data_IF_236490773927
#
_entry.id   IF_236490773927
#
_cell.length_a   1.000
_cell.length_b   1.000
_cell.length_c   1.000
_cell.angle_alpha   90.00
_cell.angle_beta   90.00
_cell.angle_gamma   90.00
#
_symmetry.space_group_name_H-M   'P 1'
#
loop_
_entity.id
_entity.type
_entity.pdbx_description
1 polymer ?
#
# COMPACT_ATOMS: atom_id res chain seq x y z
N UNK A 1 -1.35 -57.58 4.05
CA UNK A 1 -2.35 -56.75 3.41
C UNK A 1 -2.52 -55.76 4.72
N UNK A 2 -2.51 -55.79 5.60
CA UNK A 2 -2.85 -54.75 7.25
C UNK A 2 -1.81 -53.52 7.30
N UNK A 3 -0.59 -53.54 6.36
CA UNK A 3 0.14 -52.58 6.19
C UNK A 3 -0.25 -51.26 5.36
N UNK A 4 -0.35 -52.05 4.01
CA UNK A 4 -0.33 -51.34 2.66
C UNK A 4 -1.73 -50.31 2.97
N UNK A 5 -3.09 -50.36 3.61
CA UNK A 5 -4.00 -49.42 4.01
C UNK A 5 -3.54 -48.30 4.74
N UNK A 6 -2.46 -48.35 6.21
CA UNK A 6 -2.30 -47.27 6.73
C UNK A 6 -1.17 -46.46 5.91
N UNK A 7 -0.49 -46.83 5.15
CA UNK A 7 -0.03 -45.91 4.53
C UNK A 7 -0.25 -44.98 3.12
N UNK A 8 -1.33 -45.52 3.10
CA UNK A 8 -2.46 -44.54 2.22
C UNK A 8 -3.15 -43.73 2.84
N UNK A 9 -3.50 -43.83 4.07
CA UNK A 9 -4.50 -43.01 5.69
C UNK A 9 -3.26 -41.68 5.64
N UNK A 10 -1.55 -41.89 5.81
CA UNK A 10 -1.05 -41.03 6.28
C UNK A 10 -0.57 -40.19 4.87
N UNK A 11 -1.23 -40.42 4.08
CA UNK A 11 -1.15 -39.47 2.37
C UNK A 11 -2.13 -38.62 1.72
N UNK A 12 -3.18 -38.12 2.65
CA UNK A 12 -3.78 -37.13 3.09
C UNK A 12 -3.07 -35.87 3.25
N UNK A 13 -1.54 -36.30 2.95
CA UNK A 13 -0.97 -34.66 3.33
C UNK A 13 -1.93 -33.60 2.80
N UNK A 14 -2.09 -32.43 3.15
CA UNK A 14 -3.12 -31.36 2.73
C UNK A 14 -1.88 -31.16 1.37
N UNK A 15 -3.09 -31.27 -0.08
CA UNK A 15 -1.78 -30.89 -1.22
C UNK A 15 -1.47 -29.55 -0.63
N UNK A 16 -0.12 -29.02 -0.61
CA UNK A 16 0.35 -27.50 -0.57
C UNK A 16 -0.35 -26.52 -1.50
N UNK A 17 -1.06 -25.45 -0.51
CA UNK A 17 -1.84 -24.55 -1.01
C UNK A 17 -1.69 -24.00 -2.63
N UNK A 18 -2.11 -24.07 -3.52
CA UNK A 18 -1.60 -23.85 -4.86
C UNK A 18 -1.71 -22.49 -4.61
N UNK A 19 -0.97 -21.62 -5.67
CA UNK A 19 -1.52 -19.85 -6.18
C UNK A 19 -2.85 -19.73 -6.45
N UNK A 20 -3.54 -20.90 -6.83
CA UNK A 20 -4.52 -20.26 -7.17
C UNK A 20 -5.61 -20.60 -6.01
N UNK A 21 -5.09 -21.49 -5.17
CA UNK A 21 -6.30 -21.77 -3.64
C UNK A 21 -5.55 -20.22 -2.92
N UNK A 22 -4.78 -19.82 -2.87
CA UNK A 22 -4.17 -18.24 -2.13
C UNK A 22 -5.08 -17.14 -3.02
N UNK A 23 -5.07 -17.16 -4.28
CA UNK A 23 -5.97 -16.25 -5.15
C UNK A 23 -7.15 -15.95 -4.68
N UNK A 24 -7.84 -17.53 -4.51
CA UNK A 24 -9.13 -17.59 -4.15
C UNK A 24 -9.19 -16.99 -2.93
N UNK A 25 -8.48 -17.32 -1.47
CA UNK A 25 -8.78 -17.29 -0.36
C UNK A 25 -8.87 -15.64 -0.50
N UNK A 26 -7.53 -14.88 -1.19
CA UNK A 26 -7.37 -13.24 -1.69
C UNK A 26 -8.53 -12.67 -2.01
N UNK A 27 -9.23 -13.53 -3.00
CA UNK A 27 -10.28 -12.80 -3.83
C UNK A 27 -11.26 -12.63 -2.55
N UNK A 28 -11.69 -13.63 -1.82
CA UNK A 28 -12.61 -13.77 -0.90
C UNK A 28 -12.33 -12.04 0.61
N UNK A 29 -10.85 -12.21 0.76
CA UNK A 29 -10.91 -11.12 1.73
C UNK A 29 -10.91 -9.80 1.37
N UNK A 30 -10.59 -9.71 -0.26
CA UNK A 30 -10.70 -8.36 -0.90
C UNK A 30 -12.30 -7.80 -0.67
N UNK A 31 -13.19 -9.25 -1.35
CA UNK A 31 -14.47 -8.66 -1.42
C UNK A 31 -14.83 -8.46 0.22
N UNK A 32 -13.88 -8.84 1.46
CA UNK A 32 -14.65 -8.44 2.87
C UNK A 32 -14.36 -7.19 2.96
N UNK A 33 -13.55 -6.67 2.11
CA UNK A 33 -12.70 -5.32 2.54
C UNK A 33 -11.35 -5.52 3.18
N UNK A 34 -10.83 -6.82 3.75
CA UNK A 34 -9.98 -7.03 4.58
C UNK A 34 -8.82 -6.75 3.45
N UNK A 35 -8.11 -5.81 2.99
CA UNK A 35 -7.23 -5.53 2.10
C UNK A 35 -5.53 -6.22 2.87
N UNK A 36 -5.30 -6.04 3.82
CA UNK A 36 -4.12 -6.32 4.00
C UNK A 36 -3.90 -8.07 3.78
N UNK A 37 -5.08 -8.55 4.32
CA UNK A 37 -5.08 -10.24 4.19
C UNK A 37 -5.22 -10.38 2.78
N UNK A 38 -6.03 -10.01 1.89
CA UNK A 38 -6.51 -9.74 0.73
C UNK A 38 -4.25 -10.15 0.33
N UNK A 39 -3.97 -8.83 0.14
CA UNK A 39 -2.58 -8.54 -0.05
C UNK A 39 -1.60 -9.98 -0.24
N UNK A 40 -1.83 -10.07 1.21
CA UNK A 40 -0.87 -11.22 1.53
C UNK A 40 -0.87 -12.69 1.22
N UNK A 41 -2.26 -12.64 1.05
CA UNK A 41 -2.35 -13.77 0.60
C UNK A 41 -2.43 -13.64 -1.02
N UNK A 42 -2.38 -12.70 -1.84
CA UNK A 42 -2.00 -12.00 -3.76
C UNK A 42 -0.22 -13.00 -3.27
N UNK A 43 0.52 -12.10 -2.34
CA UNK A 43 1.85 -12.56 -2.45
C UNK A 43 2.45 -14.00 -1.82
N UNK A 44 1.42 -14.37 -1.72
CA UNK A 44 1.92 -15.99 -1.26
C UNK A 44 1.65 -16.93 -2.55
N UNK A 45 0.45 -16.52 -3.49
CA UNK A 45 0.21 -16.87 -4.24
C UNK A 45 1.03 -16.51 -5.64
N UNK A 46 1.58 -15.19 -5.51
CA UNK A 46 3.04 -14.68 -6.12
C UNK A 46 4.36 -15.97 -6.12
N UNK A 47 4.12 -15.98 -4.96
CA UNK A 47 5.63 -17.12 -4.16
C UNK A 47 4.99 -18.39 -5.31
N UNK A 48 3.80 -18.98 -5.01
CA UNK A 48 3.97 -20.19 -5.75
C UNK A 48 4.26 -19.96 -7.82
N UNK A 49 3.60 -19.16 -7.92
CA UNK A 49 3.25 -18.88 -9.58
C UNK A 49 4.11 -17.75 -10.59
N UNK A 50 4.50 -17.30 -9.93
CA UNK A 50 5.35 -16.08 -10.20
C UNK A 50 4.94 -15.33 -11.38
N UNK A 51 3.26 -15.33 -10.98
CA UNK A 51 2.30 -14.72 -12.04
C UNK A 51 2.01 -12.91 -11.70
N UNK A 52 2.33 -12.34 -12.62
CA UNK A 52 2.76 -10.73 -12.37
C UNK A 52 1.59 -10.36 -11.38
N UNK A 53 -0.42 -11.08 -12.45
CA UNK A 53 -1.37 -10.55 -12.03
C UNK A 53 -1.74 -10.56 -10.36
N UNK A 54 -0.65 -11.67 -9.80
CA UNK A 54 -0.89 -12.08 -8.25
C UNK A 54 -0.28 -10.53 -7.79
N UNK A 55 0.84 -10.24 -8.07
CA UNK A 55 1.52 -9.08 -7.67
C UNK A 55 1.04 -8.20 -7.81
N UNK A 56 0.39 -7.61 -8.87
CA UNK A 56 -0.32 -6.24 -9.40
C UNK A 56 -1.56 -6.50 -8.16
N UNK A 57 -2.22 -7.27 -8.22
CA UNK A 57 -3.42 -7.39 -7.13
C UNK A 57 -2.99 -7.43 -5.82
N UNK A 58 -2.13 -7.85 -5.16
CA UNK A 58 -0.85 -7.69 -3.99
C UNK A 58 -1.02 -6.18 -4.17
N UNK A 59 -1.20 -5.35 -4.65
CA UNK A 59 -0.54 -3.53 -5.29
C UNK A 59 -1.72 -3.23 -4.72
N UNK A 60 -2.76 -3.50 -5.63
CA UNK A 60 -3.97 -3.07 -5.93
C UNK A 60 -4.79 -2.70 -4.03
N UNK A 61 -4.09 -4.00 -3.53
CA UNK A 61 -5.14 -4.43 -1.96
C UNK A 61 -4.17 -3.15 -1.74
N UNK A 62 -3.20 -3.60 -0.94
CA UNK A 62 -2.44 -2.74 -0.23
C UNK A 62 -2.29 -0.77 -0.50
N UNK A 63 -3.08 -0.70 -1.91
CA UNK A 63 -2.90 0.78 -2.02
C UNK A 63 -4.77 1.46 -1.56
N UNK A 64 -5.42 0.13 -1.62
CA UNK A 64 -6.34 0.57 -1.42
C UNK A 64 -6.97 0.14 0.10
N UNK A 65 -6.00 0.18 1.22
CA UNK A 65 -5.99 -0.02 2.66
C UNK A 65 -5.24 1.46 2.54
N UNK A 66 -3.93 1.52 2.49
CA UNK A 66 -3.59 2.75 2.04
C UNK A 66 -4.15 4.18 1.88
N UNK A 67 -5.16 4.23 1.24
CA UNK A 67 -5.73 5.19 0.57
C UNK A 67 -7.01 5.38 1.74
N UNK A 68 -7.82 4.32 2.18
CA UNK A 68 -8.84 4.27 3.72
C UNK A 68 -8.01 4.71 4.68
N UNK A 69 -6.37 4.17 5.33
CA UNK A 69 -6.21 4.64 6.19
C UNK A 69 -5.60 6.21 5.77
N UNK A 70 -5.35 7.28 4.57
CA UNK A 70 -5.01 8.57 4.51
C UNK A 70 -6.61 9.08 4.60
N UNK A 71 -7.45 8.37 4.15
CA UNK A 71 -8.90 8.94 4.99
C UNK A 71 -9.29 9.10 6.19
N UNK A 72 -8.46 8.12 7.16
CA UNK A 72 -8.70 8.18 8.54
C UNK A 72 -7.79 8.88 9.46
N UNK A 73 -7.03 9.93 8.52
CA UNK A 73 -5.82 10.64 9.16
C UNK A 73 -4.86 9.64 9.74
N UNK A 74 -5.22 8.19 9.43
CA UNK A 74 -3.62 7.27 9.95
C UNK A 74 -2.95 7.35 9.10
N UNK A 75 -1.79 8.67 9.37
CA UNK A 75 -0.59 8.69 7.88
C UNK A 75 0.50 8.07 7.99
N UNK A 76 1.27 7.42 9.13
CA UNK A 76 1.83 6.94 8.93
C UNK A 76 1.62 5.11 8.58
N UNK A 77 0.47 4.95 8.83
CA UNK A 77 0.07 3.66 8.87
C UNK A 77 0.27 3.58 6.88
N UNK A 78 -0.24 4.81 6.71
CA UNK A 78 -0.91 5.02 4.91
C UNK A 78 0.61 4.39 4.26
N UNK A 79 1.40 5.41 5.08
CA UNK A 79 2.82 5.47 4.15
C UNK A 79 3.56 3.97 4.18
N UNK A 80 3.35 3.07 5.36
CA UNK A 80 4.41 2.07 5.75
C UNK A 80 3.64 1.26 4.23
N UNK A 81 2.28 1.06 3.87
CA UNK A 81 1.33 0.07 2.96
C UNK A 81 2.16 0.62 1.25
N UNK A 82 2.27 2.42 1.48
CA UNK A 82 2.97 2.84 0.09
C UNK A 82 4.46 2.29 -0.13
N UNK A 83 4.62 2.19 0.68
CA UNK A 83 6.47 1.94 1.07
C UNK A 83 6.64 0.55 0.38
N UNK A 84 5.49 0.02 1.09
CA UNK A 84 5.58 -1.86 1.06
C UNK A 84 5.47 -2.04 -0.41
N UNK A 85 4.79 -1.23 -1.29
CA UNK A 85 4.27 -1.57 -2.69
C UNK A 85 5.32 -1.03 -2.87
N UNK A 86 6.11 -0.10 -2.75
CA UNK A 86 7.43 0.52 -3.69
C UNK A 86 8.60 -0.50 -3.28
N UNK A 87 8.55 -1.47 -2.36
CA UNK A 87 9.68 -2.30 -1.94
C UNK A 87 8.95 -3.98 -3.10
N UNK A 88 7.71 -3.57 -3.23
CA UNK A 88 7.91 -4.84 -4.29
C UNK A 88 7.74 -4.25 -5.76
N UNK A 89 7.36 -3.19 -6.32
CA UNK A 89 7.29 -2.41 -7.27
C UNK A 89 8.32 -1.28 -7.37
N UNK A 90 9.47 -1.25 -7.55
CA UNK A 90 10.46 0.17 -6.76
C UNK A 90 9.80 0.84 -8.12
N UNK A 91 9.05 2.62 -7.91
CA UNK A 91 9.09 3.13 -8.70
C UNK A 91 7.58 3.33 -9.05
N UNK A 92 6.86 2.22 -8.51
CA UNK A 92 5.49 2.36 -8.62
C UNK A 92 4.41 3.72 -8.98
N UNK A 93 4.39 4.48 -10.06
CA UNK A 93 3.73 6.15 -9.93
C UNK A 93 2.39 5.74 -9.04
N UNK A 94 1.50 4.55 -9.20
CA UNK A 94 0.38 5.14 -8.50
C UNK A 94 0.76 5.39 -6.81
N UNK A 95 1.99 4.53 -5.94
CA UNK A 95 2.15 4.40 -4.46
C UNK A 95 2.97 6.08 -4.14
N UNK A 96 3.19 6.50 -5.67
CA UNK A 96 4.13 7.90 -5.22
C UNK A 96 3.25 8.72 -5.31
N UNK A 97 2.21 8.34 -6.23
CA UNK A 97 0.90 9.49 -5.97
C UNK A 97 0.35 9.83 -4.90
N UNK A 98 -0.11 8.56 -4.37
CA UNK A 98 -0.93 8.03 -2.94
C UNK A 98 0.16 9.57 -1.56
N UNK A 99 1.21 8.78 -1.59
CA UNK A 99 2.20 9.30 -0.98
C UNK A 99 2.38 10.70 -1.04
N UNK A 100 2.38 11.60 -2.26
CA UNK A 100 2.57 12.82 -2.51
C UNK A 100 0.68 13.54 -1.94
N UNK A 101 -0.05 12.86 -2.23
CA UNK A 101 -1.72 13.06 -1.37
C UNK A 101 -1.35 12.92 0.05
N UNK A 102 -0.70 11.93 0.75
CA UNK A 102 -0.57 11.71 2.14
C UNK A 102 0.01 12.76 2.58
N UNK A 103 0.87 13.25 1.86
CA UNK A 103 1.90 14.15 2.78
C UNK A 103 1.42 15.71 2.73
N UNK A 104 0.82 15.76 1.57
CA UNK A 104 0.52 16.93 1.32
C UNK A 104 -0.97 17.36 2.47
N UNK A 105 -1.80 16.42 2.35
CA UNK A 105 -2.88 16.19 3.59
C UNK A 105 -2.34 16.41 5.17
N UNK A 106 -1.07 15.50 5.17
CA UNK A 106 -0.58 15.52 6.26
C UNK A 106 0.22 17.25 6.97
N UNK A 107 0.77 17.60 6.03
CA UNK A 107 0.85 19.07 5.64
C UNK A 107 0.12 20.18 6.11
N UNK A 108 -1.16 19.98 5.54
CA UNK A 108 -2.34 20.57 5.78
C UNK A 108 -2.46 20.63 6.73
N UNK A 109 -3.00 19.86 7.67
CA UNK A 109 -3.22 19.33 8.93
C UNK A 109 -2.14 19.80 9.62
N UNK A 110 -1.11 19.62 10.07
CA UNK A 110 -0.10 20.25 10.71
C UNK A 110 -0.12 21.96 10.67
N UNK A 111 -0.83 22.42 9.52
CA UNK A 111 -0.80 24.04 9.36
C UNK A 111 -1.99 24.46 10.09
N UNK A 112 -2.72 23.47 9.96
CA UNK A 112 -4.38 24.57 10.86
C UNK A 112 -4.36 23.90 12.05
N UNK A 113 -3.21 22.97 12.39
CA UNK A 113 -3.08 22.98 13.92
C UNK A 113 -2.12 23.84 14.51
N UNK A 114 -1.26 24.70 13.86
CA UNK A 114 0.01 26.23 14.08
C UNK A 114 0.85 25.17 14.05
N UNK A 115 1.62 23.86 13.55
CA UNK A 115 3.09 23.47 13.31
C UNK A 115 3.72 24.07 12.11
N UNK A 116 4.03 24.92 12.15
CA UNK A 116 4.26 25.30 10.72
C UNK A 116 5.54 24.74 10.00
N UNK A 117 6.30 24.73 10.76
CA UNK A 117 7.38 23.78 10.31
C UNK A 117 7.25 22.51 9.94
N UNK A 118 6.31 21.75 10.75
CA UNK A 118 5.81 20.45 10.25
C UNK A 118 5.23 20.16 8.92
N UNK A 119 4.25 21.12 8.78
CA UNK A 119 3.54 21.31 7.77
C UNK A 119 4.33 21.65 6.37
N UNK A 120 5.80 22.66 6.73
CA UNK A 120 6.73 22.91 5.74
C UNK A 120 7.28 21.60 5.10
N UNK A 121 7.69 20.90 6.06
CA UNK A 121 8.54 19.35 6.14
C UNK A 121 7.60 18.69 5.28
N UNK A 122 6.12 18.23 5.85
CA UNK A 122 5.57 17.27 4.89
C UNK A 122 5.40 18.13 3.29
N UNK A 123 5.05 18.96 3.39
CA UNK A 123 4.87 19.76 1.88
C UNK A 123 6.01 19.89 1.22
N UNK A 124 6.95 20.17 1.69
CA UNK A 124 8.61 19.00 1.14
C UNK A 124 8.70 17.58 0.55
N UNK A 125 7.86 16.96 1.12
CA UNK A 125 7.95 15.81 0.90
C UNK A 125 7.27 15.30 -0.12
N UNK A 126 5.91 16.22 0.10
CA UNK A 126 4.94 15.85 -0.72
C UNK A 126 5.53 15.99 -2.37
N UNK A 127 6.33 17.00 -2.30
CA UNK A 127 6.76 17.68 -3.39
C UNK A 127 7.87 16.78 -4.16
N UNK A 128 8.38 15.74 -3.14
CA UNK A 128 9.23 14.88 -3.62
C UNK A 128 8.91 13.65 -4.53
N UNK A 129 7.56 13.28 -3.63
CA UNK A 129 7.00 12.15 -4.36
C UNK A 129 5.89 12.58 -5.86
N UNK A 130 5.87 13.80 -5.82
CA UNK A 130 4.87 14.08 -6.72
C UNK A 130 5.72 13.41 -8.32
N UNK A 131 4.15 13.09 -9.05
CA UNK A 131 4.68 12.23 -10.49
C UNK A 131 3.49 13.03 -11.52
N UNK A 132 2.65 13.94 -11.05
CA UNK A 132 2.01 14.59 -11.80
C UNK A 132 2.14 16.73 -11.49
N UNK A 133 1.91 16.73 -12.65
CA UNK A 133 2.44 17.88 -12.91
C UNK A 133 1.38 18.75 -11.76
N UNK A 134 -0.12 18.43 -11.64
CA UNK A 134 -0.71 19.72 -10.81
C UNK A 134 -0.46 19.14 -9.21
N UNK A 135 -0.07 18.11 -8.34
CA UNK A 135 0.37 17.79 -7.04
C UNK A 135 2.03 18.40 -7.27
N UNK A 136 2.71 18.97 -8.36
CA UNK A 136 4.03 19.14 -7.74
C UNK A 136 3.68 21.05 -7.81
N UNK A 137 2.74 21.07 -8.56
CA UNK A 137 2.33 22.40 -8.50
C UNK A 137 1.88 23.08 -7.59
N UNK A 138 0.81 22.48 -6.82
CA UNK A 138 0.19 22.94 -5.66
C UNK A 138 1.20 22.33 -4.54
N UNK A 139 1.98 21.63 -4.74
CA UNK A 139 2.98 21.51 -3.45
C UNK A 139 4.05 22.81 -3.22
N UNK A 140 4.38 23.25 -4.84
CA UNK A 140 5.00 24.46 -4.39
C UNK A 140 4.64 25.92 -4.15
N UNK A 141 3.33 26.06 -4.36
CA UNK A 141 2.05 27.06 -4.17
C UNK A 141 2.52 27.29 -3.19
N UNK A 142 2.50 26.02 -2.14
CA UNK A 142 1.69 26.12 -0.32
C UNK A 142 3.58 26.65 -0.04
N UNK A 143 4.46 25.70 0.05
CA UNK A 143 6.02 26.39 -0.03
C UNK A 143 6.00 27.73 -0.26
N UNK A 144 5.97 28.32 -1.15
CA UNK A 144 6.11 29.72 -1.88
C UNK A 144 5.05 30.56 -0.71
N UNK A 145 3.56 30.39 -0.22
CA UNK A 145 2.95 31.12 0.85
C UNK A 145 3.84 31.24 2.34
N UNK A 146 4.35 29.61 2.27
CA UNK A 146 4.95 30.02 3.70
C UNK A 146 6.45 30.94 3.77
N UNK A 147 7.08 30.76 2.94
CA UNK A 147 7.94 32.05 2.69
C UNK A 147 8.15 33.79 2.58
N UNK A 148 6.68 33.90 1.55
CA UNK A 148 6.28 34.84 2.53
C UNK A 148 5.51 35.50 3.77
N UNK A 149 5.05 34.28 4.19
CA UNK A 149 4.57 34.81 5.93
C UNK A 149 5.52 35.01 6.87
N UNK A 150 6.85 33.84 6.59
CA UNK A 150 7.89 33.92 6.99
C UNK A 150 9.13 34.22 7.84
N UNK A 151 8.97 35.57 6.10
CA UNK A 151 10.80 36.21 5.92
C UNK A 151 10.10 37.16 5.03
#
# INVERSE_FOLDING_TARGET
MKYLILLLSFLLLSLPATGANYADMAHKAYKNKDYVKAAEYYEQAYQQDKSDVYLDNAIAAYLSHAFNLTNDKEYDQAIKYCEKVLSLKPGYSNAQELLCEIYYSRGTDSYFNGNGEEARIHMEKSLQYSVLPEQKQRALDELRDWKIQYY
#
